data_IF_938877374170
#
_entry.id   IF_938877374170
#
_cell.length_a   1.000
_cell.length_b   1.000
_cell.length_c   1.000
_cell.angle_alpha   90.00
_cell.angle_beta   90.00
_cell.angle_gamma   90.00
#
_symmetry.space_group_name_H-M   'P 1'
#
loop_
_entity.id
_entity.type
_entity.pdbx_description
1 polymer ?
#
# COMPACT_ATOMS: atom_id res chain seq x y z
N UNK A 1 18.59 -14.93 -1.73
CA UNK A 1 18.21 -14.11 -2.64
C UNK A 1 16.88 -14.34 -3.20
N UNK A 2 17.18 -16.13 -3.84
CA UNK A 2 15.65 -16.59 -4.51
C UNK A 2 14.65 -16.43 -3.39
N UNK A 3 14.14 -16.45 -2.08
CA UNK A 3 13.28 -16.21 -1.53
C UNK A 3 12.62 -15.29 -1.85
N UNK A 4 13.83 -13.92 -2.06
CA UNK A 4 13.18 -12.58 -1.96
C UNK A 4 12.82 -12.42 -3.23
N UNK A 5 13.19 -13.01 -4.70
CA UNK A 5 12.63 -12.71 -5.88
C UNK A 5 11.18 -13.78 -5.72
N UNK A 6 11.00 -14.66 -5.42
CA UNK A 6 10.00 -15.62 -5.19
C UNK A 6 8.76 -15.06 -4.43
N UNK A 7 8.96 -14.28 -3.95
CA UNK A 7 8.14 -12.99 -3.03
C UNK A 7 7.48 -12.32 -3.04
N UNK A 8 8.44 -11.35 -4.32
CA UNK A 8 7.69 -10.29 -5.04
C UNK A 8 7.12 -10.80 -6.25
N UNK A 9 7.14 -12.06 -6.72
CA UNK A 9 6.55 -12.34 -8.17
C UNK A 9 5.28 -13.08 -7.10
N UNK A 10 5.50 -13.23 -5.48
CA UNK A 10 3.65 -13.50 -5.23
C UNK A 10 3.02 -11.95 -5.31
N UNK A 11 3.94 -11.30 -4.52
CA UNK A 11 3.41 -9.93 -4.65
C UNK A 11 2.89 -9.47 -6.20
N UNK A 12 3.80 -9.70 -6.76
CA UNK A 12 2.90 -8.30 -8.35
C UNK A 12 2.15 -9.11 -8.77
N UNK A 13 2.24 -10.53 -9.05
CA UNK A 13 1.40 -11.33 -9.99
C UNK A 13 -0.01 -12.50 -9.35
N UNK A 14 0.61 -13.24 -7.93
CA UNK A 14 -0.18 -14.09 -7.78
C UNK A 14 -1.41 -13.19 -6.61
N UNK A 15 -1.23 -12.18 -5.98
CA UNK A 15 -1.93 -11.33 -5.29
C UNK A 15 -2.48 -10.89 -6.21
N UNK A 16 -2.35 -10.21 -7.62
CA UNK A 16 -3.05 -9.47 -8.37
C UNK A 16 -3.73 -9.95 -8.60
N UNK A 17 -3.31 -11.39 -9.36
CA UNK A 17 -4.37 -12.85 -10.34
C UNK A 17 -5.85 -12.81 -9.26
N UNK A 18 -5.66 -12.75 -8.01
CA UNK A 18 -6.57 -12.85 -6.98
C UNK A 18 -7.27 -11.99 -6.56
N UNK A 19 -7.24 -10.64 -6.80
CA UNK A 19 -7.39 -9.56 -6.91
C UNK A 19 -8.74 -8.60 -7.48
N UNK A 20 -7.71 -8.90 -8.93
CA UNK A 20 -8.06 -7.83 -10.22
C UNK A 20 -8.99 -8.02 -10.50
N UNK A 21 -9.70 -9.16 -10.32
CA UNK A 21 -11.44 -9.17 -10.87
C UNK A 21 -12.14 -8.58 -9.85
N UNK A 22 -11.72 -8.33 -8.70
CA UNK A 22 -12.85 -7.17 -7.22
C UNK A 22 -12.47 -5.98 -7.91
N UNK A 23 -14.33 -5.65 -7.58
CA UNK A 23 -14.90 -4.27 -7.97
C UNK A 23 -14.53 -3.62 -6.76
N UNK A 24 -13.88 -2.71 -6.53
CA UNK A 24 -13.17 -1.75 -5.42
C UNK A 24 -13.12 -0.25 -5.43
N UNK A 25 -13.54 0.13 -6.53
CA UNK A 25 -14.39 1.45 -6.11
C UNK A 25 -15.88 1.65 -7.05
N UNK A 26 -16.30 2.73 -6.79
CA UNK A 26 -17.96 2.73 -7.66
C UNK A 26 -19.18 1.79 -7.09
N UNK A 27 -19.56 1.60 -7.99
CA UNK A 27 -21.31 0.39 -7.11
C UNK A 27 -20.30 -0.51 -7.33
N UNK A 28 -20.24 -1.95 -6.48
CA UNK A 28 -20.18 -3.21 -6.25
C UNK A 28 -21.26 -4.09 -6.07
N UNK A 29 -22.67 -3.65 -6.04
CA UNK A 29 -23.51 -4.59 -5.55
C UNK A 29 -24.74 -4.11 -5.34
N UNK A 30 -25.85 -4.61 -6.07
CA UNK A 30 -27.36 -3.86 -5.93
C UNK A 30 -28.05 -5.26 -5.49
N UNK A 31 -28.65 -4.57 -3.97
CA UNK A 31 -30.14 -5.63 -3.53
C UNK A 31 -30.87 -4.91 -3.94
N UNK A 32 -31.41 -5.90 -4.87
CA UNK A 32 -32.80 -5.21 -5.97
C UNK A 32 -33.92 -5.35 -5.30
N UNK A 33 -34.03 -6.42 -4.06
CA UNK A 33 -35.06 -6.98 -3.39
C UNK A 33 -35.75 -5.70 -2.10
N UNK A 34 -34.23 -5.01 -1.31
CA UNK A 34 -34.25 -4.00 -0.30
C UNK A 34 -34.14 -2.78 -1.18
N UNK A 35 -33.77 -2.53 -1.97
CA UNK A 35 -33.60 -1.91 -3.24
C UNK A 35 -32.21 -0.48 -2.91
N UNK A 36 -31.40 -1.75 -2.31
CA UNK A 36 -29.82 -0.78 -1.54
C UNK A 36 -29.01 -1.06 -2.80
N UNK A 37 -28.34 -0.09 -3.42
CA UNK A 37 -26.90 -0.13 -3.43
C UNK A 37 -25.62 0.16 -3.28
N UNK A 38 -25.01 -0.71 -3.20
CA UNK A 38 -23.68 -1.02 -2.86
C UNK A 38 -22.50 0.13 -3.56
N UNK A 39 -21.86 1.04 -2.45
CA UNK A 39 -20.56 1.86 -3.46
C UNK A 39 -19.29 1.77 -2.50
N UNK A 40 -18.92 1.32 -3.18
CA UNK A 40 -17.35 1.56 -2.49
C UNK A 40 -16.28 2.83 -2.90
N UNK A 41 -16.15 3.72 -1.54
CA UNK A 41 -15.45 4.93 -2.60
C UNK A 41 -13.66 4.98 -1.45
N UNK A 42 -12.80 5.44 -2.04
CA UNK A 42 -11.46 5.57 -1.63
C UNK A 42 -11.73 6.18 -0.01
N UNK A 43 -10.82 5.74 0.82
CA UNK A 43 -11.14 6.32 2.34
C UNK A 43 -10.10 7.38 1.93
N UNK A 44 -9.04 7.98 1.26
CA UNK A 44 -8.14 9.13 1.81
C UNK A 44 -6.31 8.15 1.56
N UNK A 45 -5.60 8.85 2.16
CA UNK A 45 -4.61 8.77 2.43
C UNK A 45 -3.94 7.35 3.43
N UNK A 46 -3.46 6.85 2.82
CA UNK A 46 -2.62 5.48 3.68
C UNK A 46 -1.21 5.47 4.19
N UNK A 47 -1.05 5.80 5.16
CA UNK A 47 -0.08 5.38 5.83
C UNK A 47 0.77 3.48 6.12
N UNK A 48 1.75 3.27 4.83
CA UNK A 48 2.06 1.82 4.90
C UNK A 48 3.17 2.11 5.33
N UNK A 49 3.47 0.89 6.59
CA UNK A 49 4.33 0.75 7.30
C UNK A 49 5.01 -0.75 6.91
N UNK A 50 5.96 -0.84 6.76
CA UNK A 50 6.52 -1.92 5.78
C UNK A 50 7.93 -2.60 7.15
N UNK A 51 7.75 -3.78 7.21
CA UNK A 51 8.84 -4.67 7.78
C UNK A 51 10.11 -4.89 6.96
N UNK A 52 11.65 -5.38 7.61
CA UNK A 52 13.06 -5.53 7.32
C UNK A 52 12.31 -6.41 6.70
N UNK A 53 11.83 -7.81 7.18
CA UNK A 53 12.00 -9.43 6.67
C UNK A 53 11.43 -9.57 5.45
N UNK A 54 10.73 -8.46 4.96
CA UNK A 54 10.01 -8.69 3.19
C UNK A 54 9.79 -7.51 2.94
N UNK A 55 10.68 -6.64 2.97
CA UNK A 55 10.86 -4.71 2.63
C UNK A 55 9.84 -4.69 1.05
N UNK A 56 10.47 -5.01 0.11
CA UNK A 56 10.47 -4.82 -1.54
C UNK A 56 8.99 -5.54 -1.68
N UNK A 57 8.61 -6.70 -1.28
CA UNK A 57 7.13 -7.22 -1.92
C UNK A 57 6.07 -7.03 -0.73
N UNK A 58 6.31 -6.48 0.12
CA UNK A 58 5.26 -5.65 1.29
C UNK A 58 5.08 -4.18 0.78
N UNK A 59 5.97 -3.42 0.08
CA UNK A 59 6.08 -2.23 -0.74
C UNK A 59 5.04 -2.52 -1.85
N UNK A 60 5.18 -3.60 -3.19
CA UNK A 60 4.54 -4.05 -3.95
C UNK A 60 3.35 -4.31 -3.09
N UNK A 61 3.04 -4.78 -2.75
CA UNK A 61 1.66 -5.38 -2.52
C UNK A 61 1.20 -4.39 -1.57
N UNK A 62 1.13 -3.37 -0.89
CA UNK A 62 0.37 -2.29 -0.49
C UNK A 62 0.23 -1.17 -1.67
N UNK A 63 1.01 -0.89 -2.14
CA UNK A 63 0.92 0.13 -3.36
C UNK A 63 -0.03 -0.43 -3.94
N UNK A 64 0.18 -2.06 -4.67
CA UNK A 64 -1.18 -2.02 -5.74
C UNK A 64 -2.89 -2.02 -4.93
N UNK A 65 -2.49 -2.94 -3.56
CA UNK A 65 -4.10 -2.50 -3.12
C UNK A 65 -4.63 -1.30 -3.15
N UNK A 66 -3.36 -0.27 -2.55
CA UNK A 66 -3.76 1.10 -2.42
C UNK A 66 -4.36 2.08 -3.33
N UNK A 67 -3.31 1.94 -4.66
CA UNK A 67 -3.90 1.74 -5.99
C UNK A 67 -5.09 1.35 -6.89
N UNK A 68 -5.50 0.24 -6.18
CA UNK A 68 -6.40 -0.16 -6.94
C UNK A 68 -8.01 0.08 -6.33
N UNK A 69 -7.65 0.58 -4.82
CA UNK A 69 -8.74 0.46 -4.16
C UNK A 69 -8.67 2.66 -3.94
N UNK A 70 -8.22 3.05 -5.20
CA UNK A 70 -7.82 4.63 -5.45
C UNK A 70 -7.75 5.58 -4.32
N UNK A 71 -6.78 4.90 -3.25
CA UNK A 71 -6.36 5.68 -2.40
C UNK A 71 -4.73 6.11 -2.64
N UNK A 72 -4.29 7.05 -1.99
CA UNK A 72 -3.12 7.52 -2.39
C UNK A 72 -2.09 6.75 -1.05
N UNK A 73 -0.76 6.79 -1.07
CA UNK A 73 -0.11 5.73 -0.16
C UNK A 73 1.26 6.51 0.33
N UNK A 74 1.47 6.65 1.58
CA UNK A 74 2.77 7.07 2.18
C UNK A 74 3.28 6.08 2.79
N UNK A 75 4.79 6.20 2.45
CA UNK A 75 5.54 4.40 3.22
C UNK A 75 6.54 5.48 4.37
N UNK A 76 6.54 4.63 5.05
CA UNK A 76 7.52 4.66 6.49
C UNK A 76 7.88 3.27 6.48
N UNK A 77 9.37 3.53 5.51
CA UNK A 77 10.22 2.27 5.57
C UNK A 77 11.08 2.26 6.75
N UNK A 78 11.38 0.79 6.66
CA UNK A 78 12.26 0.59 7.92
C UNK A 78 13.93 0.82 7.59
N UNK A 79 14.54 1.67 8.67
CA UNK A 79 15.99 2.63 8.45
C UNK A 79 16.84 1.18 7.28
N UNK A 80 16.55 0.06 7.46
CA UNK A 80 17.66 -0.93 6.88
C UNK A 80 17.35 -1.07 6.12
N UNK A 81 16.38 -1.14 5.62
CA UNK A 81 15.84 -1.51 4.21
C UNK A 81 15.38 -0.09 2.97
N UNK A 82 15.55 1.19 3.47
CA UNK A 82 15.10 2.35 2.61
C UNK A 82 15.09 2.49 1.34
N UNK A 83 16.59 1.92 0.94
CA UNK A 83 16.83 1.79 0.12
C UNK A 83 16.14 0.98 -1.01
N UNK A 84 15.77 -0.41 -0.36
CA UNK A 84 15.52 -1.68 -1.38
C UNK A 84 13.85 -1.27 -1.70
N UNK A 85 13.28 -0.65 -0.66
CA UNK A 85 11.58 -0.33 -0.16
C UNK A 85 11.35 0.87 -1.09
N UNK A 86 12.66 2.00 -0.97
CA UNK A 86 12.34 3.25 -1.85
C UNK A 86 12.15 2.48 -3.48
N UNK A 87 13.23 1.71 -3.63
CA UNK A 87 13.04 1.01 -5.01
C UNK A 87 12.17 0.21 -6.11
N UNK A 88 11.64 -0.26 -4.89
CA UNK A 88 10.35 -1.25 -4.98
C UNK A 88 9.18 -0.35 -5.33
N UNK A 89 9.23 0.68 -4.53
CA UNK A 89 7.93 2.39 -4.44
C UNK A 89 7.84 2.54 -5.66
N UNK A 90 9.37 2.95 -6.65
CA UNK A 90 9.71 3.88 -7.32
C UNK A 90 8.88 3.13 -8.62
N UNK A 91 9.48 1.64 -9.03
CA UNK A 91 8.92 0.99 -9.97
C UNK A 91 7.71 0.93 -9.88
N UNK A 92 6.94 0.40 -8.83
CA UNK A 92 5.30 0.48 -9.00
C UNK A 92 4.46 2.17 -9.12
N UNK A 93 5.48 3.30 -8.84
CA UNK A 93 5.02 4.79 -9.40
C UNK A 93 4.79 5.01 -10.57
N UNK A 94 6.45 4.51 -11.31
CA UNK A 94 6.92 4.66 -12.42
C UNK A 94 5.42 3.87 -13.44
N UNK A 95 5.05 2.68 -13.34
CA UNK A 95 4.33 1.94 -14.06
C UNK A 95 3.09 2.60 -13.92
N UNK A 96 2.39 2.46 -12.68
CA UNK A 96 1.54 3.78 -12.35
C UNK A 96 0.80 5.09 -12.76
N UNK A 97 2.75 5.81 -12.89
CA UNK A 97 2.12 7.09 -13.98
C UNK A 97 1.78 6.57 -15.65
N UNK A 98 3.06 5.45 -16.04
CA UNK A 98 3.00 4.99 -17.48
C UNK A 98 1.35 4.84 -17.75
N UNK A 99 0.19 4.53 -16.75
CA UNK A 99 -1.02 4.15 -17.06
C UNK A 99 -1.51 5.17 -16.59
N UNK A 100 -1.52 6.53 -16.47
CA UNK A 100 -2.14 7.61 -15.94
C UNK A 100 -2.05 7.93 -14.80
N UNK A 101 -1.69 7.58 -13.69
CA UNK A 101 -1.89 7.97 -12.19
C UNK A 101 -1.51 9.14 -11.87
N UNK A 102 -1.93 9.75 -11.23
CA UNK A 102 -0.77 10.95 -10.47
C UNK A 102 0.60 10.81 -9.52
N UNK A 103 1.29 12.00 -10.28
CA UNK A 103 2.79 11.55 -9.56
C UNK A 103 2.78 11.20 -8.11
N UNK A 104 2.21 11.92 -7.38
CA UNK A 104 1.79 11.32 -5.93
C UNK A 104 1.15 10.47 -5.36
N UNK A 105 0.68 10.03 -5.93
CA UNK A 105 -0.33 8.55 -5.14
C UNK A 105 0.72 7.55 -4.68
N UNK A 106 2.09 7.75 -4.85
CA UNK A 106 3.04 6.95 -3.73
C UNK A 106 3.80 7.87 -3.20
N UNK A 107 4.32 8.24 -2.00
CA UNK A 107 5.25 8.98 -1.72
C UNK A 107 5.96 7.70 -0.79
N UNK A 108 6.63 8.29 0.31
CA UNK A 108 7.71 8.34 1.07
C UNK A 108 8.45 8.99 1.79
N UNK A 109 8.55 8.77 3.59
CA UNK A 109 9.30 9.52 4.17
C UNK A 109 11.32 9.14 3.79
N UNK A 110 11.56 10.57 3.20
CA UNK A 110 12.73 10.32 2.45
C UNK A 110 13.96 10.43 3.82
N UNK A 111 13.81 11.11 5.17
CA UNK A 111 14.73 10.36 6.29
C UNK A 111 13.79 9.68 7.15
N UNK A 112 14.29 8.17 6.98
CA UNK A 112 12.96 7.72 8.62
C UNK A 112 13.70 7.28 9.57
N UNK A 113 12.74 7.47 10.61
CA UNK A 113 12.93 7.57 11.84
C UNK A 113 11.78 6.95 12.47
N UNK A 114 12.26 6.72 13.78
CA UNK A 114 10.79 6.28 14.34
C UNK A 114 9.86 7.35 14.54
N UNK A 115 10.90 8.80 15.09
CA UNK A 115 9.92 9.51 15.24
C UNK A 115 8.99 10.03 13.93
N UNK A 116 9.57 10.38 13.10
CA UNK A 116 8.85 10.45 11.24
C UNK A 116 8.18 9.71 11.65
N UNK A 117 7.66 7.93 11.86
CA UNK A 117 7.11 7.28 11.29
C UNK A 117 5.62 7.40 12.29
N UNK A 118 5.85 7.83 14.01
CA UNK A 118 5.16 7.66 14.36
C UNK A 118 4.52 9.07 14.00
N UNK A 119 4.69 10.10 13.62
CA UNK A 119 3.94 11.97 13.36
C UNK A 119 3.60 11.56 11.94
N UNK A 120 3.89 10.26 11.29
CA UNK A 120 2.99 10.67 9.98
C UNK A 120 2.01 9.12 10.59
N UNK A 121 2.07 8.20 11.08
CA UNK A 121 1.05 7.63 11.57
C UNK A 121 -0.83 8.18 12.56
N UNK A 122 -0.24 9.44 13.01
CA UNK A 122 -0.82 10.20 14.02
C UNK A 122 -1.25 11.28 13.13
N UNK A 123 -0.53 11.75 12.56
CA UNK A 123 -1.45 12.76 11.57
C UNK A 123 -2.68 12.99 11.03
N UNK A 124 -3.45 14.40 11.14
CA UNK A 124 -4.89 14.32 10.97
C UNK A 124 -5.45 14.06 9.79
N UNK A 125 -4.26 13.96 8.49
CA UNK A 125 -4.52 13.53 7.17
C UNK A 125 -4.42 12.02 6.80
N UNK A 126 -4.11 11.37 7.84
CA UNK A 126 -3.79 10.19 7.54
C UNK A 126 -5.16 8.98 7.60
N UNK A 127 -6.27 8.48 6.84
CA UNK A 127 -7.09 7.73 6.85
C UNK A 127 -7.16 6.58 7.44
N UNK A 128 -6.08 5.45 6.82
CA UNK A 128 -6.01 4.58 7.39
C UNK A 128 -3.89 4.30 7.76
N UNK A 129 -4.01 3.60 8.47
CA UNK A 129 -2.66 3.01 9.29
C UNK A 129 -2.84 1.14 8.60
N UNK A 130 -1.84 0.88 7.73
CA UNK A 130 -1.63 -0.20 7.35
C UNK A 130 -0.54 -0.98 7.29
N UNK A 131 -0.33 -1.59 8.72
CA UNK A 131 1.22 -1.62 9.37
C UNK A 131 1.12 -3.29 9.19
N UNK A 132 3.08 -3.33 8.70
CA UNK A 132 3.04 -4.80 8.83
C UNK A 132 4.58 -4.74 10.06
N UNK A 133 4.35 -5.89 10.71
CA UNK A 133 5.79 -6.01 11.75
C UNK A 133 5.40 -6.67 12.69
N UNK A 134 6.88 -6.50 13.47
CA UNK A 134 6.47 -7.94 14.86
C UNK A 134 5.47 -7.19 15.75
N UNK A 135 4.46 -7.88 16.17
CA UNK A 135 3.49 -7.78 17.70
C UNK A 135 3.89 -7.06 18.64
N UNK A 136 4.81 -6.86 18.34
CA UNK A 136 5.50 -5.40 19.61
C UNK A 136 5.26 -4.14 19.06
N UNK A 137 5.38 -3.92 17.75
CA UNK A 137 5.66 -2.99 17.20
C UNK A 137 3.88 -2.54 16.57
N UNK A 138 3.16 -3.39 16.14
CA UNK A 138 1.69 -3.28 15.73
C UNK A 138 0.94 -2.84 16.94
N UNK A 139 1.31 -2.99 18.85
CA UNK A 139 0.33 -2.57 19.64
C UNK A 139 1.45 -1.48 20.20
N UNK A 140 2.20 -0.79 20.02
CA UNK A 140 2.72 0.32 20.25
C UNK A 140 2.07 1.54 19.42
#
# INVERSE_FOLDING_TARGET
>A
YEDKAIKNLYASEYIWNSIKDNKTVGIIGEDKEKGLTYVAEPIGVICGVTPTTNPTSTTIFKAMIAIKTGNPIIFAFHPSAQESSKRAAEVVLEAAMKAGAPKDIIQWIEVPSIEATKQLMNHKGIALVLATGGSGMVKS
#
